data_IF_543063693311
#
_entry.id   IF_543063693311
#
_cell.length_a   1.000
_cell.length_b   1.000
_cell.length_c   1.000
_cell.angle_alpha   90.00
_cell.angle_beta   90.00
_cell.angle_gamma   90.00
#
_symmetry.space_group_name_H-M   'P 1'
#
loop_
_entity.id
_entity.type
_entity.pdbx_description
1 polymer ?
#
# COMPACT_ATOMS: atom_id res chain seq x y z
N UNK A 1 -4.30 -14.24 -33.93
CA UNK A 1 -3.80 -14.37 -33.17
C UNK A 1 -2.49 -13.18 -32.33
N UNK A 2 -1.67 -13.33 -32.95
CA UNK A 2 -0.58 -12.28 -32.58
C UNK A 2 -0.72 -10.96 -32.54
N UNK A 3 -2.02 -10.37 -32.73
CA UNK A 3 -2.35 -8.89 -32.66
C UNK A 3 -2.79 -8.57 -31.39
N UNK A 4 -3.42 -10.05 -31.06
CA UNK A 4 -4.58 -9.91 -29.90
C UNK A 4 -3.99 -10.38 -28.80
N UNK A 5 -2.43 -11.26 -28.43
CA UNK A 5 -1.73 -10.74 -27.71
C UNK A 5 -1.16 -10.09 -27.19
N UNK A 6 -0.96 -8.93 -28.16
CA UNK A 6 -0.27 -7.64 -28.63
C UNK A 6 -1.44 -6.61 -27.50
N UNK A 7 -2.80 -6.76 -28.01
CA UNK A 7 -3.74 -5.47 -27.14
C UNK A 7 -3.60 -6.57 -25.81
N UNK A 8 -3.37 -7.55 -25.61
CA UNK A 8 -3.27 -7.83 -24.15
C UNK A 8 -2.65 -7.60 -23.00
N UNK A 9 -0.87 -8.02 -24.04
CA UNK A 9 0.67 -7.09 -23.10
C UNK A 9 0.16 -5.70 -23.59
N UNK A 10 -0.66 -4.98 -24.04
CA UNK A 10 -0.58 -3.57 -24.09
C UNK A 10 -1.83 -2.98 -23.21
N UNK A 11 -2.64 -3.80 -22.98
CA UNK A 11 -3.61 -3.30 -21.75
C UNK A 11 -2.98 -3.51 -20.13
N UNK A 12 -2.20 -4.73 -19.99
CA UNK A 12 -1.51 -5.18 -18.69
C UNK A 12 -0.35 -4.12 -18.65
N UNK A 13 0.15 -3.51 -19.44
CA UNK A 13 1.21 -2.44 -19.51
C UNK A 13 0.50 -1.18 -19.39
N UNK A 14 -0.42 -1.10 -19.89
CA UNK A 14 -0.97 0.71 -19.74
C UNK A 14 -1.30 0.75 -18.28
N UNK A 15 -1.91 -0.78 -17.84
CA UNK A 15 -2.25 -0.83 -16.02
C UNK A 15 -1.34 -0.58 -15.13
N UNK A 16 -0.56 -1.91 -15.39
CA UNK A 16 1.14 -2.02 -14.87
C UNK A 16 1.86 -0.87 -14.56
N UNK A 17 2.33 0.16 -15.86
CA UNK A 17 3.30 0.70 -15.85
C UNK A 17 2.94 2.07 -14.64
N UNK A 18 1.97 2.87 -14.78
CA UNK A 18 1.39 4.01 -13.76
C UNK A 18 1.51 3.54 -12.54
N UNK A 19 1.04 2.15 -12.57
CA UNK A 19 1.63 1.46 -10.94
C UNK A 19 2.76 1.61 -10.26
N UNK A 20 3.78 0.68 -11.32
CA UNK A 20 4.89 0.70 -10.91
C UNK A 20 5.53 1.89 -11.07
N UNK A 21 5.27 3.07 -11.76
CA UNK A 21 6.06 4.08 -11.61
C UNK A 21 5.54 4.97 -10.36
N UNK A 22 4.41 5.06 -9.74
CA UNK A 22 3.80 5.36 -8.57
C UNK A 22 4.59 5.04 -7.43
N UNK A 23 4.63 3.36 -7.73
CA UNK A 23 5.44 2.84 -6.31
C UNK A 23 6.79 2.99 -6.25
N UNK A 24 7.49 3.43 -7.56
CA UNK A 24 9.35 4.06 -8.04
C UNK A 24 9.06 5.48 -7.42
N UNK A 25 8.37 6.64 -7.53
CA UNK A 25 8.27 7.64 -7.10
C UNK A 25 8.51 7.29 -5.34
N UNK A 26 7.24 7.46 -5.31
CA UNK A 26 6.72 7.19 -3.52
C UNK A 26 8.16 6.46 -2.50
N UNK A 27 8.89 5.54 -3.34
CA UNK A 27 10.13 5.15 -3.30
C UNK A 27 10.94 6.21 -3.20
N UNK A 28 11.19 6.87 -4.46
CA UNK A 28 12.39 8.18 -4.58
C UNK A 28 12.02 9.60 -3.65
N UNK A 29 11.00 9.88 -3.59
CA UNK A 29 10.47 10.79 -2.70
C UNK A 29 11.14 10.44 -1.51
N UNK A 30 11.10 9.71 -0.85
CA UNK A 30 11.62 9.12 0.68
C UNK A 30 12.92 8.58 1.17
N UNK A 31 13.79 8.44 -0.65
CA UNK A 31 15.58 8.60 -0.37
C UNK A 31 16.02 9.82 -0.01
N UNK A 32 15.04 11.01 -0.15
CA UNK A 32 15.69 12.22 -0.44
C UNK A 32 15.72 12.83 1.24
N UNK A 33 14.88 12.38 1.87
CA UNK A 33 14.30 12.85 3.49
C UNK A 33 15.46 12.67 4.23
N UNK A 34 15.62 10.88 4.38
CA UNK A 34 16.88 10.94 4.88
C UNK A 34 18.28 11.50 5.14
N UNK A 35 18.63 11.99 4.13
CA UNK A 35 19.45 12.99 4.48
C UNK A 35 19.64 14.22 5.16
N UNK A 36 18.44 15.10 5.59
CA UNK A 36 18.51 16.04 6.36
C UNK A 36 18.51 16.01 7.80
N UNK A 37 17.81 15.06 8.71
CA UNK A 37 17.83 14.72 10.03
C UNK A 37 19.26 13.51 10.76
N UNK A 38 20.26 13.36 9.98
CA UNK A 38 20.79 12.41 10.14
C UNK A 38 22.01 12.81 11.65
N UNK A 39 22.26 14.32 11.48
CA UNK A 39 23.53 14.86 12.31
C UNK A 39 22.52 15.19 14.12
N UNK A 40 21.03 15.49 13.95
CA UNK A 40 20.01 15.58 15.35
C UNK A 40 19.67 14.33 15.61
N UNK A 41 19.44 13.33 14.52
CA UNK A 41 19.19 11.84 15.25
C UNK A 41 20.15 11.30 16.47
N UNK A 42 21.32 11.48 15.71
CA UNK A 42 22.84 11.27 16.69
C UNK A 42 22.85 11.19 17.91
N UNK A 43 22.22 12.35 18.46
CA UNK A 43 22.29 12.90 20.03
C UNK A 43 21.14 12.36 20.79
N UNK A 44 19.74 12.24 20.07
CA UNK A 44 18.95 12.10 21.20
C UNK A 44 18.28 10.51 20.76
N UNK A 45 18.17 9.62 21.76
CA UNK A 45 17.72 8.41 21.73
C UNK A 45 16.37 8.42 21.61
N UNK A 46 15.60 9.21 21.92
CA UNK A 46 14.34 9.30 21.91
C UNK A 46 13.35 9.77 21.01
N UNK A 47 13.92 11.06 20.31
CA UNK A 47 13.80 11.53 18.80
C UNK A 47 14.13 10.44 17.82
N UNK A 48 15.34 9.74 17.99
CA UNK A 48 15.99 8.64 16.99
C UNK A 48 14.60 7.60 17.24
N UNK A 49 14.43 6.71 18.24
CA UNK A 49 13.65 5.61 18.18
C UNK A 49 11.73 6.17 17.73
N UNK A 50 11.36 7.70 18.12
CA UNK A 50 10.27 8.12 17.65
C UNK A 50 10.37 8.27 16.08
N UNK A 51 11.23 8.67 15.36
CA UNK A 51 11.75 8.58 14.24
C UNK A 51 11.64 7.85 13.19
N UNK A 52 12.38 6.54 13.81
CA UNK A 52 12.13 5.49 13.97
C UNK A 52 10.74 4.87 13.47
N UNK A 53 10.37 5.00 14.25
CA UNK A 53 8.79 4.45 14.29
C UNK A 53 7.86 5.23 13.35
N UNK A 54 7.72 6.00 13.23
CA UNK A 54 7.26 7.39 12.37
C UNK A 54 7.39 6.84 11.18
N UNK A 55 8.85 6.42 10.58
CA UNK A 55 8.85 5.15 9.28
C UNK A 55 8.45 3.83 8.92
N UNK A 56 8.29 3.32 10.17
CA UNK A 56 7.78 1.71 10.16
C UNK A 56 6.26 2.29 9.43
N UNK A 57 5.71 3.62 10.42
CA UNK A 57 4.04 3.44 9.90
C UNK A 57 3.63 3.67 8.92
N UNK A 58 4.98 4.88 8.04
CA UNK A 58 5.05 5.48 6.74
C UNK A 58 5.17 4.11 5.83
N UNK A 59 5.86 3.07 5.95
CA UNK A 59 6.13 1.89 5.64
C UNK A 59 4.88 1.04 4.95
N UNK A 60 4.08 1.03 6.55
CA UNK A 60 2.74 0.03 6.15
C UNK A 60 1.99 0.96 5.62
N UNK A 61 1.67 1.82 5.35
CA UNK A 61 0.65 2.64 5.10
C UNK A 61 1.36 2.73 3.19
N UNK A 62 2.64 2.41 2.63
CA UNK A 62 2.73 2.62 1.47
C UNK A 62 2.42 1.17 1.51
N UNK A 63 2.82 0.48 2.03
CA UNK A 63 2.54 -1.34 2.15
C UNK A 63 1.07 -1.81 1.81
N UNK A 64 0.19 -0.93 2.43
CA UNK A 64 -1.29 -0.97 2.21
C UNK A 64 -2.00 -0.51 1.06
N UNK A 65 -1.37 0.87 0.54
CA UNK A 65 -1.62 0.86 -0.84
C UNK A 65 -1.22 0.34 -1.89
N UNK A 66 -0.14 -0.82 -1.92
CA UNK A 66 0.47 -1.61 -2.90
C UNK A 66 -0.99 -2.47 -3.02
N UNK A 67 -1.18 -2.97 -1.32
CA UNK A 67 -2.31 -4.53 -1.13
C UNK A 67 -3.62 -3.94 -1.88
N UNK A 68 -4.02 -2.91 -1.68
CA UNK A 68 -5.32 -1.98 -2.05
C UNK A 68 -5.34 -1.94 -4.03
N UNK A 69 -4.22 -1.70 -3.89
CA UNK A 69 -4.23 -1.98 -5.79
C UNK A 69 -4.22 -3.39 -6.16
N UNK A 70 -3.20 -4.37 -5.68
CA UNK A 70 -3.40 -5.28 -5.89
C UNK A 70 -4.92 -6.48 -6.23
N UNK A 71 -5.34 -5.77 -4.92
CA UNK A 71 -6.90 -6.14 -4.76
C UNK A 71 -8.00 -6.03 -6.10
N UNK A 72 -7.54 -4.38 -6.97
CA UNK A 72 -8.13 -4.11 -7.76
C UNK A 72 -8.05 -4.78 -9.07
N UNK A 73 -6.33 -4.64 -9.32
CA UNK A 73 -5.77 -5.35 -10.33
C UNK A 73 -6.21 -6.55 -10.67
N UNK A 74 -5.90 -7.77 -9.62
CA UNK A 74 -5.92 -8.74 -10.20
C UNK A 74 -7.02 -9.34 -10.34
N UNK A 75 -8.58 -8.79 -9.49
CA UNK A 75 -9.53 -9.21 -10.50
C UNK A 75 -9.69 -8.66 -11.26
N UNK A 76 -9.49 -7.50 -11.83
CA UNK A 76 -9.59 -6.87 -12.91
C UNK A 76 -8.70 -7.85 -14.39
N UNK A 77 -7.53 -7.85 -14.31
CA UNK A 77 -7.23 -8.56 -15.10
C UNK A 77 -7.67 -10.46 -15.59
N UNK A 78 -7.80 -10.54 -14.01
CA UNK A 78 -8.61 -12.14 -14.38
C UNK A 78 -9.89 -11.75 -14.89
N UNK A 79 -10.43 -11.00 -14.61
CA UNK A 79 -11.93 -10.96 -15.73
C UNK A 79 -11.49 -10.77 -17.19
N UNK A 80 -10.59 -9.83 -17.71
CA UNK A 80 -10.27 -9.51 -18.93
C UNK A 80 -9.50 -11.08 -19.61
N UNK A 81 -8.79 -11.41 -18.66
CA UNK A 81 -8.82 -12.84 -19.59
C UNK A 81 -9.73 -13.68 -19.67
N UNK A 82 -11.18 -14.31 -18.85
CA UNK A 82 -11.74 -14.95 -18.97
C UNK A 82 -13.30 -14.14 -20.05
N UNK A 83 -13.13 -13.17 -20.43
CA UNK A 83 -13.77 -12.30 -20.88
C UNK A 83 -12.88 -12.54 -22.26
N UNK A 84 -12.04 -12.25 -22.60
CA UNK A 84 -10.96 -12.83 -24.05
C UNK A 84 -11.17 -14.39 -24.10
N UNK A 85 -10.37 -14.98 -23.41
CA UNK A 85 -11.48 -16.64 -23.57
C UNK A 85 -12.00 -17.37 -23.93
N UNK A 86 -13.24 -16.62 -23.21
CA UNK A 86 -14.92 -16.76 -23.68
C UNK A 86 -15.10 -16.76 -25.19
N UNK A 87 -14.06 -15.70 -25.64
CA UNK A 87 -14.66 -14.43 -27.03
C UNK A 87 -14.01 -15.64 -28.26
N UNK A 88 -13.07 -16.44 -27.67
CA UNK A 88 -12.12 -17.71 -28.89
C UNK A 88 -13.26 -18.89 -29.16
N UNK A 89 -13.52 -19.36 -30.46
CA UNK A 89 -13.92 -20.35 -30.98
C UNK A 89 -13.83 -21.91 -29.99
N UNK A 90 -13.36 -22.08 -28.96
CA UNK A 90 -12.16 -22.49 -28.66
C UNK A 90 -12.45 -22.99 -27.22
N UNK A 91 -13.91 -22.45 -26.75
CA UNK A 91 -14.55 -22.51 -25.37
C UNK A 91 -14.04 -23.73 -24.73
N UNK A 92 -14.58 -24.84 -25.21
CA UNK A 92 -13.85 -26.59 -24.69
C UNK A 92 -12.92 -26.37 -24.20
N UNK A 93 -11.80 -26.03 -24.70
CA UNK A 93 -10.13 -26.26 -24.62
C UNK A 93 -9.52 -25.17 -23.40
N UNK A 94 -10.62 -23.72 -23.60
CA UNK A 94 -10.14 -23.01 -22.48
C UNK A 94 -10.84 -22.97 -21.02
N UNK A 95 -11.89 -23.64 -20.92
CA UNK A 95 -12.65 -23.97 -19.47
C UNK A 95 -11.88 -23.84 -18.41
N UNK A 96 -10.71 -24.99 -18.53
CA UNK A 96 -10.22 -24.77 -17.23
C UNK A 96 -9.49 -23.65 -17.14
N UNK A 97 -8.64 -22.64 -17.59
CA UNK A 97 -8.13 -21.51 -17.57
C UNK A 97 -8.96 -20.42 -17.26
N UNK A 98 -10.54 -20.62 -18.17
CA UNK A 98 -11.40 -19.36 -17.38
C UNK A 98 -11.83 -19.76 -16.12
N UNK A 99 -11.79 -20.82 -15.60
CA UNK A 99 -12.26 -21.46 -14.19
C UNK A 99 -11.18 -20.63 -13.50
N UNK A 100 -9.94 -20.71 -13.64
CA UNK A 100 -9.05 -20.59 -12.78
C UNK A 100 -8.85 -19.18 -12.69
N UNK A 101 -9.01 -18.23 -13.18
CA UNK A 101 -8.64 -16.98 -13.58
C UNK A 101 -10.35 -16.41 -12.83
N UNK A 102 -11.54 -17.04 -12.75
CA UNK A 102 -12.77 -16.64 -12.09
C UNK A 102 -12.79 -16.84 -10.91
N UNK A 103 -12.02 -17.68 -10.75
CA UNK A 103 -11.74 -18.22 -9.03
C UNK A 103 -10.77 -17.39 -8.10
N UNK A 104 -9.68 -17.05 -9.05
CA UNK A 104 -8.84 -15.88 -8.52
C UNK A 104 -9.08 -14.55 -8.56
N UNK A 105 -9.98 -14.44 -9.32
CA UNK A 105 -11.05 -12.79 -8.84
C UNK A 105 -11.97 -13.10 -8.08
N UNK A 106 -12.63 -14.07 -8.02
CA UNK A 106 -13.62 -14.20 -6.55
C UNK A 106 -12.87 -13.73 -5.73
N UNK A 107 -11.65 -14.56 -5.30
CA UNK A 107 -10.81 -14.83 -3.97
C UNK A 107 -10.23 -13.38 -3.77
N UNK A 108 -9.71 -12.48 -5.01
CA UNK A 108 -8.91 -11.26 -4.41
C UNK A 108 -10.03 -10.80 -3.91
N UNK A 109 -11.43 -10.40 -4.36
CA UNK A 109 -12.95 -9.91 -4.08
C UNK A 109 -13.12 -10.30 -2.76
N UNK A 110 -13.04 -11.20 -2.29
CA UNK A 110 -13.33 -11.61 -0.90
C UNK A 110 -12.62 -11.22 0.09
N UNK A 111 -11.28 -11.64 0.02
CA UNK A 111 -10.20 -11.50 0.88
C UNK A 111 -9.64 -9.86 0.91
N UNK A 112 -9.99 -9.04 0.03
CA UNK A 112 -10.11 -7.44 0.02
C UNK A 112 -11.13 -6.94 0.82
N UNK A 113 -12.29 -7.41 0.94
CA UNK A 113 -13.18 -7.39 1.90
C UNK A 113 -12.84 -7.55 3.31
N UNK A 114 -12.80 -8.90 3.50
CA UNK A 114 -12.49 -9.35 4.55
C UNK A 114 -10.81 -8.70 5.62
N UNK A 115 -9.78 -8.52 4.64
CA UNK A 115 -8.95 -7.31 4.99
C UNK A 115 -9.33 -6.09 5.10
N UNK A 116 -9.95 -5.51 4.03
CA UNK A 116 -9.91 -3.83 4.32
C UNK A 116 -8.59 -3.34 4.15
N UNK A 117 -8.08 -3.41 3.19
CA UNK A 117 -6.91 -2.13 3.44
C UNK A 117 -6.79 -1.11 3.10
N UNK A 118 -8.02 -0.67 2.71
CA UNK A 118 -8.12 1.06 2.35
C UNK A 118 -8.50 1.58 4.49
N UNK A 119 -9.21 0.71 5.15
CA UNK A 119 -9.12 1.15 6.90
C UNK A 119 -7.73 1.45 7.14
N UNK A 120 -6.99 -0.11 6.66
CA UNK A 120 -5.51 0.03 7.29
C UNK A 120 -4.50 0.49 7.26
N UNK A 121 -4.68 1.55 5.61
CA UNK A 121 -3.97 2.06 5.04
C UNK A 121 -4.53 4.01 6.03
N UNK A 122 -5.20 3.46 6.03
CA UNK A 122 -6.18 5.06 6.69
C UNK A 122 -5.53 4.84 8.30
N UNK A 123 -5.23 4.42 8.90
CA UNK A 123 -5.07 4.19 10.29
C UNK A 123 -3.67 4.25 9.92
N UNK A 124 -2.78 3.87 9.72
CA UNK A 124 -0.75 3.95 9.51
C UNK A 124 -1.27 5.51 8.89
N UNK A 125 -1.69 5.95 7.75
CA UNK A 125 -1.82 7.23 7.64
C UNK A 125 -1.75 8.55 8.45
N UNK A 126 -2.74 8.17 9.21
CA UNK A 126 -3.36 9.39 10.81
C UNK A 126 -2.16 9.32 11.57
N UNK A 127 -1.35 8.03 11.68
CA UNK A 127 -0.97 7.47 13.07
C UNK A 127 0.89 8.58 12.33
N UNK A 128 1.47 8.20 11.01
CA UNK A 128 2.88 8.83 11.23
C UNK A 128 2.66 10.16 10.79
N UNK A 129 1.48 10.49 10.36
CA UNK A 129 1.05 12.15 10.40
C UNK A 129 0.57 12.64 11.48
N UNK A 130 0.06 12.52 12.66
CA UNK A 130 0.08 12.68 14.13
C UNK A 130 1.24 12.37 14.49
N UNK A 131 2.58 11.42 14.42
CA UNK A 131 3.69 11.39 14.95
C UNK A 131 4.72 12.43 14.17
N UNK A 132 4.58 12.95 12.84
CA UNK A 132 5.24 13.78 12.25
C UNK A 132 5.26 15.29 13.02
N UNK A 133 3.63 15.43 13.49
CA UNK A 133 3.10 17.12 13.75
C UNK A 133 4.08 17.30 15.71
N UNK A 134 3.74 16.09 16.30
CA UNK A 134 4.80 15.85 17.33
C UNK A 134 6.69 16.03 17.45
N UNK A 135 6.90 15.53 16.00
CA UNK A 135 8.25 15.24 15.63
C UNK A 135 8.54 17.18 15.92
N UNK A 136 7.71 17.51 14.83
CA UNK A 136 7.81 19.25 14.72
C UNK A 136 7.80 20.10 15.53
N UNK A 137 6.99 19.63 16.50
CA UNK A 137 6.87 20.52 17.68
C UNK A 137 7.75 20.44 19.29
N UNK A 138 8.42 19.02 19.06
CA UNK A 138 9.46 18.60 19.45
C UNK A 138 10.64 19.45 19.59
N UNK A 139 10.97 19.44 18.13
CA UNK A 139 11.97 20.47 17.56
C UNK A 139 12.02 21.71 17.35
N UNK A 140 10.98 22.22 18.09
CA UNK A 140 10.91 24.00 18.42
C UNK A 140 10.76 23.91 20.21
N UNK A 141 10.61 22.66 20.54
CA UNK A 141 10.08 23.04 21.62
C UNK A 141 10.33 21.37 22.53
N UNK A 142 11.84 21.10 22.94
CA UNK A 142 12.43 19.80 23.01
C UNK A 142 11.58 19.27 24.54
N UNK A 143 10.57 18.97 24.92
CA UNK A 143 9.86 18.33 25.57
C UNK A 143 9.30 16.73 25.13
N UNK A 144 10.51 15.67 26.02
CA UNK A 144 9.93 14.31 25.86
C UNK A 144 9.30 13.81 26.17
N UNK A 145 7.99 14.33 26.46
CA UNK A 145 7.10 13.81 26.70
C UNK A 145 5.84 14.29 25.32
N UNK A 146 5.97 14.99 24.44
CA UNK A 146 5.48 15.51 23.45
C UNK A 146 6.03 14.24 22.63
N UNK A 147 6.95 13.76 22.43
CA UNK A 147 7.37 12.45 21.66
C UNK A 147 6.55 11.19 22.39
N UNK A 148 6.80 10.84 23.36
CA UNK A 148 5.78 9.92 24.17
C UNK A 148 4.28 9.61 24.12
N UNK A 149 3.78 11.25 24.35
CA UNK A 149 2.33 11.15 23.80
C UNK A 149 2.00 10.56 22.34
N UNK A 150 2.43 11.27 21.35
CA UNK A 150 2.96 11.68 19.91
C UNK A 150 2.58 10.19 19.45
N UNK A 151 3.80 8.99 20.21
CA UNK A 151 3.47 8.05 19.62
C UNK A 151 2.57 6.76 20.42
N UNK A 152 2.08 7.50 21.63
CA UNK A 152 0.50 6.79 21.92
C UNK A 152 -0.79 7.18 21.68
N UNK A 153 -0.87 8.41 21.18
CA UNK A 153 -1.43 8.78 20.48
C UNK A 153 -1.72 8.38 18.96
N UNK A 154 -0.21 7.75 18.16
CA UNK A 154 -0.59 7.15 16.61
C UNK A 154 -0.69 5.55 17.02
N UNK A 155 -0.18 5.49 18.23
CA UNK A 155 -0.83 3.50 18.38
C UNK A 155 -1.95 3.54 18.06
N UNK A 156 -2.96 4.44 19.08
CA UNK A 156 -4.57 4.49 19.24
C UNK A 156 -4.97 4.60 17.71
N UNK A 157 -4.49 4.99 16.59
CA UNK A 157 -4.93 4.82 15.48
C UNK A 157 -4.88 3.27 15.08
N UNK A 158 -3.61 2.91 15.17
CA UNK A 158 -3.49 1.85 14.42
C UNK A 158 -4.09 0.25 15.54
N UNK A 159 -4.12 0.90 16.40
CA UNK A 159 -4.75 -0.07 17.68
C UNK A 159 -6.59 0.15 16.86
N UNK A 160 -7.37 0.84 16.90
CA UNK A 160 -8.47 0.82 16.23
C UNK A 160 -8.66 0.30 14.76
N UNK A 161 -7.61 0.14 14.05
CA UNK A 161 -7.69 -0.60 12.86
C UNK A 161 -7.66 -2.51 13.37
N UNK A 162 -7.89 -2.54 14.10
CA UNK A 162 -8.38 -4.38 14.47
C UNK A 162 -9.34 -4.69 15.48
N UNK A 163 -10.05 -3.42 15.53
CA UNK A 163 -11.32 -3.42 16.50
C UNK A 163 -12.42 -3.39 14.96
N UNK A 164 -13.01 -4.69 14.82
CA UNK A 164 -13.86 -5.20 13.93
C UNK A 164 -15.54 -4.55 14.64
N UNK A 165 -15.67 -3.09 14.17
CA UNK A 165 -17.24 -2.97 13.87
C UNK A 165 -18.21 -3.70 12.95
#
# INVERSE_FOLDING_TARGET
MKEIIFHLIFIVLIVTLPLITGLLLSFMCFSKEKYFIKEKLEKDTELSRTYHRFYVWYKATILWIITEYLFVIIPFISNVIVIYLTNIKDIIGNAPVILFHSIISLSFIVLGFAINPQRQKKCYRKAFTCLDSHINEYLTNPDPNILKKGLKDGEKFIDSSCDIE
#
